data_IF_341195701090
#
_entry.id   IF_341195701090
#
_cell.length_a   1.000
_cell.length_b   1.000
_cell.length_c   1.000
_cell.angle_alpha   90.00
_cell.angle_beta   90.00
_cell.angle_gamma   90.00
#
_symmetry.space_group_name_H-M   'P 1'
#
loop_
_entity.id
_entity.type
_entity.pdbx_description
1 polymer ?
#
# COMPACT_ATOMS: atom_id res chain seq x y z
N UNK A 1 -17.44 -5.58 1.62
CA UNK A 1 -15.76 -6.01 2.28
C UNK A 1 -15.08 -4.89 2.73
N UNK A 2 -14.31 -4.87 4.01
CA UNK A 2 -13.67 -3.47 4.42
C UNK A 2 -12.04 -3.72 3.60
N UNK A 3 -11.47 -3.04 3.07
CA UNK A 3 -10.17 -3.16 2.40
C UNK A 3 -8.92 -2.79 3.62
N UNK A 4 -8.13 -3.77 3.98
CA UNK A 4 -6.96 -3.91 4.59
C UNK A 4 -5.68 -3.24 3.52
N UNK A 5 -5.43 -2.98 4.30
CA UNK A 5 -3.32 -2.50 3.87
C UNK A 5 -2.53 -3.88 3.23
N UNK A 6 -2.59 -3.75 2.41
CA UNK A 6 -1.37 -4.95 1.62
C UNK A 6 0.35 -4.55 3.03
N UNK A 7 0.56 -4.06 3.00
CA UNK A 7 1.85 -4.12 4.11
C UNK A 7 2.25 -4.62 5.09
N UNK A 8 2.98 -5.00 5.36
CA UNK A 8 3.99 -6.23 6.38
C UNK A 8 3.52 -5.32 7.62
N UNK A 9 2.74 -5.78 9.01
CA UNK A 9 2.39 -4.62 10.14
C UNK A 9 1.61 -3.29 10.02
N UNK A 10 1.05 -3.19 8.61
CA UNK A 10 0.13 -2.16 8.99
C UNK A 10 -1.47 -2.81 9.14
N UNK A 11 -1.62 -2.14 10.28
CA UNK A 11 -3.40 -2.20 10.90
C UNK A 11 -4.07 -1.45 10.06
N UNK A 12 -3.74 -0.93 9.10
CA UNK A 12 -4.57 0.18 8.98
C UNK A 12 -5.59 -0.36 7.91
N UNK A 13 -6.99 0.02 8.10
CA UNK A 13 -8.46 -0.51 7.66
C UNK A 13 -9.16 0.72 6.61
N UNK A 14 -10.16 0.32 5.36
CA UNK A 14 -10.67 1.33 5.35
C UNK A 14 -11.88 1.66 5.78
N UNK A 15 -12.22 1.70 6.85
CA UNK A 15 -13.43 1.94 7.46
C UNK A 15 -14.23 3.32 6.74
N UNK A 16 -15.58 3.38 7.55
CA UNK A 16 -16.19 4.82 6.55
C UNK A 16 -15.72 5.92 7.41
N UNK A 17 -14.69 6.16 8.19
CA UNK A 17 -14.07 7.22 8.98
C UNK A 17 -12.72 7.37 8.15
N UNK A 18 -12.36 6.80 7.55
CA UNK A 18 -10.92 6.48 7.50
C UNK A 18 -10.60 7.50 6.74
N UNK A 19 -11.34 8.51 5.94
CA UNK A 19 -10.90 9.74 4.87
C UNK A 19 -11.38 10.87 6.12
N UNK A 20 -11.74 10.96 7.24
CA UNK A 20 -11.75 12.11 8.35
C UNK A 20 -10.52 12.02 8.83
N UNK A 21 -9.88 10.71 9.35
CA UNK A 21 -8.70 10.69 9.38
C UNK A 21 -7.72 11.17 8.81
N UNK A 22 -7.59 11.44 7.51
CA UNK A 22 -6.71 11.57 6.28
C UNK A 22 -5.76 10.63 5.58
N UNK A 23 -6.53 9.23 6.01
CA UNK A 23 -6.14 8.02 5.34
C UNK A 23 -6.85 7.53 4.22
N UNK A 24 -6.62 7.64 3.03
CA UNK A 24 -6.42 7.37 1.89
C UNK A 24 -5.80 5.56 1.18
N UNK A 25 -6.52 5.12 0.77
CA UNK A 25 -5.95 3.47 -0.09
C UNK A 25 -6.12 3.76 -1.27
N UNK A 26 -5.04 2.81 -2.60
CA UNK A 26 -4.47 3.02 -3.30
C UNK A 26 -4.37 1.97 -3.70
N UNK A 27 -4.99 1.61 -4.65
CA UNK A 27 -4.84 0.08 -5.28
C UNK A 27 -3.54 0.20 -6.23
N UNK A 28 -3.01 -1.36 -6.21
CA UNK A 28 -1.64 -1.27 -7.23
C UNK A 28 -1.71 -0.97 -8.55
N UNK A 29 -0.63 -0.21 -9.17
CA UNK A 29 -0.37 0.20 -10.26
C UNK A 29 -1.17 -0.68 -10.97
N UNK A 30 -1.21 -0.63 -12.73
CA UNK A 30 -1.83 -1.47 -13.73
C UNK A 30 -0.65 -1.62 -14.55
N UNK A 31 0.39 -0.34 -14.65
CA UNK A 31 2.05 -0.58 -15.22
C UNK A 31 2.51 -1.93 -14.02
N UNK A 32 2.86 -2.95 -15.25
CA UNK A 32 3.62 -3.94 -14.29
C UNK A 32 4.83 -3.71 -13.65
N UNK A 33 5.61 -2.89 -14.27
CA UNK A 33 6.87 -2.34 -14.06
C UNK A 33 6.93 -1.32 -12.66
N UNK A 34 5.45 -0.39 -12.14
CA UNK A 34 5.69 0.23 -11.58
C UNK A 34 4.92 -1.04 -10.13
N UNK A 35 4.16 -1.72 -10.73
CA UNK A 35 3.96 -2.37 -9.64
C UNK A 35 4.68 -3.73 -9.10
N UNK A 36 5.60 -4.17 -9.49
CA UNK A 36 6.73 -5.02 -9.49
C UNK A 36 7.34 -4.43 -8.49
N UNK A 37 7.47 -2.67 -8.68
CA UNK A 37 8.48 -1.94 -7.68
C UNK A 37 7.65 -1.82 -6.89
N UNK A 38 6.33 -1.11 -6.21
CA UNK A 38 5.90 -1.48 -5.46
C UNK A 38 5.88 -2.60 -3.95
N UNK A 39 5.77 -4.09 -5.12
CA UNK A 39 5.87 -5.22 -4.36
C UNK A 39 7.61 -5.73 -3.87
N UNK A 40 8.51 -5.38 -4.33
CA UNK A 40 9.61 -5.10 -4.38
C UNK A 40 9.90 -4.24 -2.42
N UNK A 41 9.33 -2.75 -2.98
CA UNK A 41 9.39 -2.11 -1.63
C UNK A 41 9.22 -2.55 -0.56
N UNK A 42 7.93 -3.42 -0.13
CA UNK A 42 6.81 -3.99 0.51
C UNK A 42 7.95 -4.59 1.00
N UNK A 43 9.16 -5.97 0.28
CA UNK A 43 9.57 -6.76 1.57
C UNK A 43 9.33 -8.02 1.38
N UNK A 44 7.94 -8.25 1.14
CA UNK A 44 6.47 -8.98 1.66
C UNK A 44 6.95 -10.45 0.62
N UNK A 45 7.82 -11.41 1.18
CA UNK A 45 7.95 -12.81 0.91
C UNK A 45 6.34 -13.74 1.41
N UNK A 46 6.16 -14.59 0.55
CA UNK A 46 5.34 -15.20 0.37
C UNK A 46 6.00 -16.04 1.85
N UNK A 47 4.96 -16.86 2.82
CA UNK A 47 5.41 -18.08 3.45
C UNK A 47 4.85 -18.89 3.10
N UNK A 48 4.24 -18.96 2.20
CA UNK A 48 3.39 -20.57 1.98
C UNK A 48 4.23 -20.84 0.03
N UNK A 49 4.77 -19.36 -0.85
CA UNK A 49 5.62 -20.06 -1.71
C UNK A 49 7.24 -19.71 -1.34
N UNK A 50 7.81 -20.36 -1.66
CA UNK A 50 8.96 -19.69 -1.97
C UNK A 50 9.46 -18.39 -2.88
N UNK A 51 8.68 -17.67 -3.12
CA UNK A 51 8.96 -16.31 -3.61
C UNK A 51 8.20 -14.93 -3.11
N UNK A 52 8.16 -14.29 -4.34
CA UNK A 52 8.04 -12.72 -3.93
C UNK A 52 6.33 -12.78 -3.96
N UNK A 53 5.61 -12.30 -2.68
CA UNK A 53 4.14 -11.96 -2.70
C UNK A 53 3.89 -11.03 -3.62
N UNK A 54 2.56 -11.79 -4.51
CA UNK A 54 2.07 -10.94 -5.38
C UNK A 54 0.28 -10.05 -5.09
N UNK A 55 0.19 -9.31 -5.44
CA UNK A 55 -1.09 -8.42 -5.43
C UNK A 55 -2.46 -8.71 -5.81
N UNK A 56 -3.54 -9.07 -5.49
CA UNK A 56 -4.57 -9.29 -6.01
C UNK A 56 -5.58 -8.15 -6.74
N UNK A 57 -6.10 -8.08 -7.75
CA UNK A 57 -7.58 -6.69 -8.24
C UNK A 57 -7.81 -6.22 -7.21
N UNK A 58 -8.13 -5.86 -5.95
CA UNK A 58 -8.29 -5.77 -4.62
C UNK A 58 -7.53 -4.98 -3.89
N UNK A 59 -6.15 -5.36 -3.80
CA UNK A 59 -5.12 -4.99 -2.47
C UNK A 59 -4.93 -3.82 -2.87
N UNK A 60 -4.39 -2.98 -1.94
CA UNK A 60 -4.40 -1.50 -1.45
C UNK A 60 -2.97 -1.24 -0.63
N UNK A 61 -2.03 -0.10 -1.00
CA UNK A 61 -1.98 0.28 0.31
C UNK A 61 -2.31 1.58 0.86
N UNK A 62 -2.20 1.92 2.07
CA UNK A 62 -2.79 3.17 2.56
C UNK A 62 -1.42 4.66 2.22
N UNK A 63 -2.38 5.95 2.78
CA UNK A 63 -0.97 6.62 2.05
C UNK A 63 -0.43 7.14 3.02
N UNK A 64 -0.27 5.91 4.26
CA UNK A 64 1.15 6.22 5.06
C UNK A 64 1.95 5.65 4.50
N UNK A 65 2.33 4.92 3.54
CA UNK A 65 3.34 4.33 3.00
C UNK A 65 3.98 5.11 1.75
N UNK A 66 3.71 6.24 1.54
CA UNK A 66 4.14 7.30 0.95
C UNK A 66 4.57 8.64 1.47
N UNK A 67 5.22 9.31 0.76
CA UNK A 67 5.78 10.33 1.50
C UNK A 67 4.67 11.53 0.65
N UNK A 68 4.34 12.59 1.53
CA UNK A 68 3.84 14.01 1.24
C UNK A 68 3.51 14.44 0.20
N UNK A 69 4.80 14.67 -0.40
CA UNK A 69 5.03 14.90 -1.51
C UNK A 69 4.67 14.20 -2.60
N UNK A 70 4.16 12.87 -2.80
CA UNK A 70 4.32 11.29 -3.82
C UNK A 70 2.63 12.29 -4.07
N UNK A 71 2.00 12.85 -3.52
CA UNK A 71 0.28 12.89 -3.61
C UNK A 71 0.53 14.11 -4.81
N UNK A 72 -0.62 13.90 -5.45
CA UNK A 72 -0.87 15.81 -6.50
C UNK A 72 -2.27 16.10 -5.83
N UNK A 73 -2.11 17.08 -5.57
CA UNK A 73 -2.94 17.78 -4.76
C UNK A 73 -3.59 19.03 -5.91
N UNK A 74 -3.68 18.96 -6.69
CA UNK A 74 -4.23 20.13 -7.51
C UNK A 74 -5.06 19.42 -8.20
N UNK A 75 -5.85 17.91 -7.92
CA UNK A 75 -6.92 17.27 -8.28
C UNK A 75 -8.26 17.70 -6.62
N UNK A 76 -9.34 17.21 -7.26
CA UNK A 76 -10.30 17.21 -6.27
C UNK A 76 -9.90 16.02 -5.48
N UNK A 77 -9.61 14.87 -5.91
CA UNK A 77 -9.46 13.52 -5.70
C UNK A 77 -7.71 13.32 -5.15
N UNK A 78 -7.34 13.23 -4.29
CA UNK A 78 -6.26 12.65 -3.79
C UNK A 78 -5.53 11.33 -4.14
N UNK A 79 -4.82 11.61 -5.06
CA UNK A 79 -3.87 10.76 -5.99
C UNK A 79 -2.60 10.28 -6.10
N UNK A 80 -1.92 9.67 -6.09
CA UNK A 80 -0.25 9.30 -6.43
C UNK A 80 -0.13 9.66 -7.72
N UNK A 81 1.04 10.38 -8.03
CA UNK A 81 1.84 10.70 -8.81
C UNK A 81 2.13 9.56 -9.89
N UNK A 82 2.00 9.89 -11.14
CA UNK A 82 2.71 8.69 -11.95
C UNK A 82 4.08 8.59 -11.53
N UNK A 83 4.06 7.13 -11.55
CA UNK A 83 5.43 5.93 -11.63
C UNK A 83 5.88 6.22 -9.88
N UNK A 84 5.41 7.15 -9.27
CA UNK A 84 5.78 6.86 -7.66
C UNK A 84 5.63 5.73 -7.10
N UNK A 85 7.05 5.02 -5.88
CA UNK A 85 7.46 3.73 -5.22
C UNK A 85 6.91 4.34 -3.93
N UNK A 86 6.08 3.33 -3.32
CA UNK A 86 6.32 3.35 -1.82
C UNK A 86 7.93 3.37 -1.05
N UNK A 87 8.03 4.35 -0.26
CA UNK A 87 9.34 4.11 0.41
C UNK A 87 8.97 4.04 1.81
N UNK A 88 7.85 4.24 2.47
CA UNK A 88 7.96 4.08 4.05
C UNK A 88 6.99 3.19 4.53
N UNK A 89 8.03 2.63 4.85
CA UNK A 89 7.88 0.85 5.94
C UNK A 89 8.29 0.90 7.02
N UNK A 90 7.41 1.14 8.35
CA UNK A 90 8.34 0.46 9.40
C UNK A 90 9.10 -0.98 9.38
N UNK A 91 10.03 -0.64 9.65
CA UNK A 91 10.78 -2.16 9.65
C UNK A 91 10.00 -3.30 10.99
N UNK A 92 9.76 -4.37 10.51
CA UNK A 92 8.82 -5.32 11.42
C UNK A 92 9.58 -5.74 12.47
N UNK A 93 9.67 -4.99 13.57
CA UNK A 93 10.25 -5.38 14.76
C UNK A 93 9.61 -7.06 15.30
N UNK A 94 8.42 -7.12 14.93
CA UNK A 94 7.98 -8.36 15.44
C UNK A 94 6.24 -8.61 14.02
N UNK A 95 6.33 -9.31 13.19
CA UNK A 95 4.86 -9.68 12.61
C UNK A 95 4.03 -9.65 13.03
N UNK A 96 3.08 -9.27 12.91
CA UNK A 96 1.19 -9.07 13.25
C UNK A 96 0.75 -9.25 11.37
N UNK A 97 0.63 -10.57 10.42
CA UNK A 97 -0.17 -10.73 10.00
C UNK A 97 -1.31 -10.56 9.57
N UNK A 98 -2.26 -9.62 9.54
CA UNK A 98 -3.73 -9.68 8.95
C UNK A 98 -3.84 -10.51 8.09
N UNK A 99 -4.57 -11.63 8.71
CA UNK A 99 -5.19 -12.51 7.68
C UNK A 99 -6.28 -12.30 7.45
#
# INVERSE_FOLDING_TARGET
MVKCCSAIGCASRCLPNSKLKGLTFHVFPTDENVKRKWVLAMKRLDVNAAGIWEPKKGDVLCSRHFKKTDFDRSAPNIKLKPGVIPSIFDSPSHLQVCL
#
